data_IF_626055647988
#
_entry.id   IF_626055647988
#
_cell.length_a   1.000
_cell.length_b   1.000
_cell.length_c   1.000
_cell.angle_alpha   90.00
_cell.angle_beta   90.00
_cell.angle_gamma   90.00
#
_symmetry.space_group_name_H-M   'P 1'
#
loop_
_entity.id
_entity.type
_entity.pdbx_description
1 polymer ?
#
# COMPACT_ATOMS: atom_id res chain seq x y z
N UNK A 1 -1.46 3.26 -16.86
CA UNK A 1 -0.32 3.02 -16.62
C UNK A 1 -0.27 2.33 -15.51
N UNK A 2 0.68 0.80 -15.19
CA UNK A 2 1.05 0.58 -14.03
C UNK A 2 1.98 0.65 -13.09
N UNK A 3 1.84 1.30 -12.26
CA UNK A 3 3.10 1.85 -11.13
C UNK A 3 3.29 1.26 -10.05
N UNK A 4 4.74 0.29 -9.79
CA UNK A 4 5.00 -0.10 -8.31
C UNK A 4 4.88 0.78 -7.35
N UNK A 5 4.39 0.99 -6.73
CA UNK A 5 4.37 1.87 -5.37
C UNK A 5 5.22 1.25 -4.00
N UNK A 6 6.14 1.85 -3.00
CA UNK A 6 6.00 1.06 -2.00
C UNK A 6 6.12 2.12 -0.91
N UNK A 7 5.19 1.32 0.12
CA UNK A 7 4.80 2.16 1.01
C UNK A 7 5.69 1.91 2.41
N UNK A 8 6.39 2.78 3.41
CA UNK A 8 7.70 2.19 4.45
C UNK A 8 6.06 2.83 5.76
N UNK A 9 7.05 2.19 6.79
CA UNK A 9 7.03 2.62 8.55
C UNK A 9 4.76 2.59 8.89
N UNK A 10 4.65 1.33 8.32
CA UNK A 10 3.04 0.79 8.34
C UNK A 10 3.25 0.90 9.73
N UNK A 11 2.25 1.78 10.44
CA UNK A 11 1.88 1.38 11.68
C UNK A 11 0.45 0.52 12.17
N UNK A 12 0.67 0.13 13.27
CA UNK A 12 -0.95 -0.92 13.53
C UNK A 12 -1.17 -0.17 14.57
N UNK A 13 -2.05 0.44 14.47
CA UNK A 13 -2.19 0.99 16.09
C UNK A 13 -3.22 -0.06 16.88
N UNK A 14 -3.50 -1.16 16.56
CA UNK A 14 -4.08 -2.13 17.32
C UNK A 14 -3.23 -3.15 17.56
N UNK A 15 -2.60 -2.93 19.20
CA UNK A 15 -1.87 -3.84 19.59
C UNK A 15 -2.24 -5.32 19.92
N UNK A 16 -3.77 -5.98 19.88
CA UNK A 16 -4.19 -7.31 19.63
C UNK A 16 -4.29 -8.14 18.34
N UNK A 17 -4.16 -7.29 17.41
CA UNK A 17 -4.49 -7.50 15.63
C UNK A 17 -3.14 -8.20 15.15
N UNK A 18 -3.14 -9.90 15.58
CA UNK A 18 -2.17 -10.55 14.82
C UNK A 18 -2.23 -10.90 13.40
N UNK A 19 -3.03 -10.33 12.99
CA UNK A 19 -3.49 -10.31 11.48
C UNK A 19 -3.59 -9.37 10.43
N UNK A 20 -3.08 -8.26 10.81
CA UNK A 20 -2.67 -6.75 9.75
C UNK A 20 -2.60 -6.79 8.50
N UNK A 21 -1.93 -7.62 8.22
CA UNK A 21 -1.42 -8.05 6.53
C UNK A 21 -3.03 -8.65 6.20
N UNK A 22 -3.52 -9.81 6.60
CA UNK A 22 -4.76 -10.09 6.02
C UNK A 22 -6.21 -9.01 6.02
N UNK A 23 -5.80 -8.07 6.89
CA UNK A 23 -6.86 -7.24 7.18
C UNK A 23 -6.77 -5.96 5.34
N UNK A 24 -5.44 -6.02 5.34
CA UNK A 24 -4.77 -4.95 4.93
C UNK A 24 -5.38 -5.66 3.22
N UNK A 25 -4.99 -6.61 2.91
CA UNK A 25 -5.15 -7.18 1.82
C UNK A 25 -6.41 -7.27 0.97
N UNK A 26 -7.26 -7.87 2.73
CA UNK A 26 -8.94 -7.98 1.87
C UNK A 26 -9.36 -6.86 1.79
N UNK A 27 -8.74 -5.50 2.40
CA UNK A 27 -9.18 -4.12 2.32
C UNK A 27 -8.67 -3.23 0.74
N UNK A 28 -7.74 -3.42 0.61
CA UNK A 28 -7.22 -2.86 -0.68
C UNK A 28 -7.38 -4.06 -2.01
N UNK A 29 -7.46 -4.96 -1.77
CA UNK A 29 -8.06 -5.51 -2.57
C UNK A 29 -9.66 -5.30 -3.28
N UNK A 30 -10.40 -4.42 -2.35
CA UNK A 30 -11.53 -4.30 -3.29
C UNK A 30 -11.58 -2.77 -3.91
N UNK A 31 -10.36 -1.92 -3.90
CA UNK A 31 -10.12 -0.65 -4.54
C UNK A 31 -9.68 -1.15 -5.67
N UNK A 32 -10.53 -0.53 -6.65
CA UNK A 32 -10.23 -0.95 -8.15
C UNK A 32 -9.04 -0.13 -8.50
N UNK A 33 -8.39 -0.86 -9.55
CA UNK A 33 -7.19 -0.49 -10.24
C UNK A 33 -5.68 -0.45 -9.12
N UNK A 34 -5.90 -0.93 -7.47
CA UNK A 34 -4.82 -1.60 -7.09
C UNK A 34 -4.67 -3.10 -6.79
N UNK A 35 -3.36 -3.65 -6.77
CA UNK A 35 -3.54 -5.09 -6.37
C UNK A 35 -2.22 -4.76 -5.64
N UNK A 36 -2.20 -5.56 -4.15
CA UNK A 36 -0.95 -5.62 -2.97
C UNK A 36 -0.33 -6.57 -3.78
N UNK A 37 1.09 -6.41 -4.04
CA UNK A 37 2.12 -7.00 -4.28
C UNK A 37 2.86 -7.73 -2.80
N UNK A 38 2.54 -6.96 -1.86
CA UNK A 38 3.51 -7.72 -0.56
C UNK A 38 3.38 -7.07 0.46
N UNK A 39 2.97 -7.49 1.87
CA UNK A 39 3.16 -6.80 3.11
C UNK A 39 4.10 -7.54 3.83
N UNK A 40 4.48 -6.62 4.29
CA UNK A 40 5.81 -7.28 5.46
C UNK A 40 5.61 -6.63 6.48
N UNK A 41 4.85 -7.20 7.78
CA UNK A 41 4.84 -6.56 9.11
C UNK A 41 6.05 -6.42 10.16
N UNK A 42 6.79 -7.42 9.98
CA UNK A 42 8.42 -7.06 10.33
C UNK A 42 9.66 -5.67 9.79
N UNK A 43 8.97 -5.63 8.67
CA UNK A 43 9.62 -4.91 8.34
C UNK A 43 8.87 -3.40 7.96
N UNK A 44 7.42 -3.34 8.43
CA UNK A 44 6.57 -2.44 8.68
C UNK A 44 5.97 -1.49 7.03
N UNK A 45 6.16 -2.43 6.06
CA UNK A 45 6.26 -2.53 4.12
C UNK A 45 5.11 -2.95 3.33
N UNK A 46 4.44 -2.24 2.79
CA UNK A 46 3.66 -2.45 2.09
C UNK A 46 3.90 -2.03 0.48
N UNK A 47 3.69 -2.81 -0.31
CA UNK A 47 4.04 -2.96 -2.10
C UNK A 47 2.40 -3.00 -2.70
N UNK A 48 2.41 -2.19 -3.36
CA UNK A 48 1.44 -2.06 -4.10
C UNK A 48 1.47 -1.97 -6.17
N UNK A 49 0.53 -2.39 -6.61
CA UNK A 49 0.58 -1.87 -8.21
C UNK A 49 -0.92 -0.81 -8.47
N UNK A 50 -0.41 -0.12 -8.91
CA UNK A 50 -1.75 0.80 -8.98
C UNK A 50 -1.57 1.20 -10.81
N UNK A 51 -3.44 1.91 -10.96
CA UNK A 51 -3.18 2.38 -12.41
C UNK A 51 -3.53 4.17 -12.62
N UNK A 52 -4.25 4.19 -11.54
CA UNK A 52 -4.51 5.47 -11.22
C UNK A 52 -4.12 6.16 -10.15
N UNK A 53 -3.48 7.66 -10.46
CA UNK A 53 -3.07 8.45 -9.16
C UNK A 53 -3.73 8.38 -8.03
N UNK A 54 -5.20 8.87 -8.35
CA UNK A 54 -6.49 8.89 -7.66
C UNK A 54 -6.62 7.30 -6.77
N UNK A 55 -5.61 6.43 -7.33
CA UNK A 55 -6.16 5.11 -6.51
C UNK A 55 -5.03 5.28 -5.05
N UNK A 56 -4.22 5.57 -5.40
CA UNK A 56 -2.85 5.92 -4.15
C UNK A 56 -3.78 6.86 -3.26
N UNK A 57 -4.48 7.69 -3.00
CA UNK A 57 -4.81 8.63 -2.09
C UNK A 57 -6.05 7.56 -1.37
N UNK A 58 -6.93 7.19 -2.20
CA UNK A 58 -7.70 6.18 -1.20
C UNK A 58 -7.19 4.88 -0.67
N UNK A 59 -6.39 4.61 -1.33
CA UNK A 59 -5.40 3.22 -0.21
C UNK A 59 -4.99 3.93 0.84
N UNK A 60 -4.40 5.23 1.22
CA UNK A 60 -4.19 5.87 2.30
C UNK A 60 -5.24 5.98 3.33
N UNK A 61 -6.10 6.76 2.76
CA UNK A 61 -7.44 6.92 3.50
C UNK A 61 -8.12 5.38 4.01
N UNK A 62 -7.76 4.19 3.05
CA UNK A 62 -8.56 2.90 3.68
C UNK A 62 -7.54 2.21 4.92
N UNK A 63 -5.97 2.16 4.72
CA UNK A 63 -5.28 1.84 5.89
C UNK A 63 -5.37 2.85 6.76
N UNK A 64 -5.80 3.94 6.69
CA UNK A 64 -5.91 4.84 7.77
C UNK A 64 -7.24 4.46 8.71
N UNK A 65 -8.56 4.12 7.86
CA UNK A 65 -9.89 3.67 8.37
C UNK A 65 -9.50 2.40 8.78
N UNK A 66 -8.83 1.47 8.29
CA UNK A 66 -8.26 0.07 9.32
C UNK A 66 -7.59 -0.43 10.14
N UNK A 67 -7.29 1.21 10.62
CA UNK A 67 -6.34 1.57 11.89
C UNK A 67 -4.53 0.95 11.58
N UNK A 68 -4.45 1.12 10.33
CA UNK A 68 -2.67 0.21 9.59
C UNK A 68 -2.17 1.85 9.31
N UNK A 69 -2.23 2.99 10.13
CA UNK A 69 -2.13 4.30 8.73
C UNK A 69 -0.50 4.03 8.41
N UNK A 70 -0.10 4.39 7.56
CA UNK A 70 1.13 4.74 6.83
C UNK A 70 1.68 5.90 6.75
N UNK A 71 3.12 6.19 6.78
CA UNK A 71 4.04 7.56 6.50
C UNK A 71 4.46 6.98 5.12
N UNK A 72 4.19 7.66 3.77
CA UNK A 72 4.92 7.68 2.59
C UNK A 72 5.39 8.43 2.54
N UNK A 73 6.92 8.20 1.91
CA UNK A 73 7.74 9.51 1.71
C UNK A 73 8.15 8.73 0.06
N UNK A 74 6.86 9.81 -0.37
CA UNK A 74 7.28 9.71 -2.59
C UNK A 74 8.60 9.80 -2.59
N UNK A 75 9.79 8.82 -2.95
CA UNK A 75 10.51 8.37 -4.00
C UNK A 75 10.48 8.43 -5.29
N UNK A 76 9.90 9.92 -5.00
CA UNK A 76 9.98 9.72 -7.40
C UNK A 76 10.99 10.09 -7.74
N UNK A 77 11.90 9.08 -7.94
CA UNK A 77 12.60 8.74 -8.97
C UNK A 77 11.85 8.37 -10.24
N UNK A 78 11.70 9.45 -11.14
CA UNK A 78 11.17 9.68 -12.51
C UNK A 78 11.84 8.29 -13.00
N UNK A 79 12.92 7.31 -12.56
CA UNK A 79 12.91 6.54 -13.31
C UNK A 79 11.82 4.92 -12.91
N UNK A 80 11.21 5.28 -11.65
CA UNK A 80 10.26 4.14 -11.02
C UNK A 80 8.83 3.80 -11.50
N UNK A 81 8.48 5.31 -11.78
CA UNK A 81 7.18 5.52 -12.84
C UNK A 81 7.32 4.64 -13.92
N UNK A 82 8.34 3.98 -14.49
CA UNK A 82 7.79 3.27 -15.66
C UNK A 82 8.70 1.94 -15.81
N UNK A 83 8.79 1.41 -15.13
CA UNK A 83 9.07 -0.10 -15.44
C UNK A 83 7.35 -0.59 -15.51
N UNK A 84 7.51 -1.22 -17.05
CA UNK A 84 6.65 -2.27 -17.44
C UNK A 84 6.85 -3.23 -16.67
N UNK A 85 5.90 -3.51 -15.97
CA UNK A 85 5.47 -5.00 -15.95
C UNK A 85 5.03 -5.46 -17.08
N UNK A 86 5.88 -5.97 -18.05
CA UNK A 86 5.45 -7.31 -19.01
C UNK A 86 5.04 -8.60 -19.06
#
# INVERSE_FOLDING_TARGET
>A
MKVLMKFDQLKNDNLYDTNCEWKICRNLSRIMDVKVVNVNENKHTLSIIYENPKTVSKVIDELRRIGCPIKYTIKTSKAELFRRLE
#
